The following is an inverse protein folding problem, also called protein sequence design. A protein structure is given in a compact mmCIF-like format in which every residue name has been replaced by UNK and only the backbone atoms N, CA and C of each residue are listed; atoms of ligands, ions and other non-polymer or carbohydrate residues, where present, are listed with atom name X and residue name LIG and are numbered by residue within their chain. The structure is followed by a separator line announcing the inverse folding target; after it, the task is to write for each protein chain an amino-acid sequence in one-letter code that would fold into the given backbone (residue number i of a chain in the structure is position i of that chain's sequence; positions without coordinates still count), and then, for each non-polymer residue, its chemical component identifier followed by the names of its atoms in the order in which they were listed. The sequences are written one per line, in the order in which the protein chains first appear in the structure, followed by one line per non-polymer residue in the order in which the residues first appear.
data_IF_931902824630
#
_entry.id   IF_931902824630
#
_cell.length_a   1.000
_cell.length_b   1.000
_cell.length_c   1.000
_cell.angle_alpha   90.00
_cell.angle_beta   90.00
_cell.angle_gamma   90.00
#
_symmetry.space_group_name_H-M   'P 1'
#
loop_
_entity.id
_entity.type
_entity.pdbx_description
1 polymer ?
#
# COMPACT_ATOMS: atom_id res chain seq x y z
N UNK A 1 -1.29 -4.36 -8.50
CA UNK A 1 -1.07 -5.86 -8.10
C UNK A 1 -0.19 -6.15 -6.44
N UNK A 2 -0.89 -6.50 -5.35
CA UNK A 2 -0.69 -6.67 -4.04
C UNK A 2 -0.07 -8.18 -4.16
N UNK A 3 1.34 -8.14 -4.09
CA UNK A 3 2.30 -9.41 -4.20
C UNK A 3 2.36 -9.71 -2.08
N UNK A 4 1.54 -10.55 -1.65
CA UNK A 4 1.90 -11.29 -0.49
C UNK A 4 2.21 -12.37 -0.77
N UNK A 5 3.58 -12.73 -0.27
CA UNK A 5 4.38 -14.14 0.12
C UNK A 5 3.96 -14.96 1.02
N UNK A 6 3.59 -16.09 1.35
CA UNK A 6 3.07 -17.21 2.48
C UNK A 6 3.81 -18.36 2.06
N UNK A 7 4.68 -18.42 3.53
CA UNK A 7 5.41 -19.84 2.95
C UNK A 7 3.98 -20.98 4.01
N UNK A 8 3.69 -21.81 3.07
CA UNK A 8 2.64 -22.72 4.21
C UNK A 8 3.52 -23.45 5.30
N UNK A 9 2.28 -23.90 5.93
CA UNK A 9 2.77 -24.44 7.26
C UNK A 9 3.40 -25.90 7.03
N UNK A 10 2.77 -26.77 5.90
CA UNK A 10 2.95 -27.46 5.76
C UNK A 10 3.97 -28.40 5.44
N UNK A 11 4.96 -27.25 4.47
CA UNK A 11 5.91 -27.40 4.11
C UNK A 11 7.55 -27.98 4.81
N UNK A 12 7.86 -28.57 3.88
CA UNK A 12 9.41 -29.89 4.51
C UNK A 12 10.33 -29.26 4.45
N UNK A 13 10.20 -27.89 3.05
CA UNK A 13 11.27 -26.73 2.69
C UNK A 13 10.87 -25.43 3.67
N UNK A 14 10.50 -25.10 4.91
CA UNK A 14 10.08 -23.79 5.56
C UNK A 14 11.77 -23.22 5.41
N UNK A 15 12.49 -23.76 6.05
CA UNK A 15 13.85 -22.70 5.82
C UNK A 15 14.47 -22.33 4.78
N UNK A 16 14.19 -22.96 3.80
CA UNK A 16 14.90 -22.29 2.33
C UNK A 16 13.89 -21.51 1.85
N UNK A 17 12.74 -21.84 1.99
CA UNK A 17 11.63 -20.94 1.57
C UNK A 17 11.90 -19.54 2.60
N UNK A 18 12.38 -19.06 3.89
CA UNK A 18 12.61 -18.26 4.07
C UNK A 18 13.52 -17.44 4.02
N UNK A 19 14.88 -18.01 3.82
CA UNK A 19 15.75 -17.64 3.03
C UNK A 19 15.92 -17.34 1.84
N UNK A 20 14.96 -17.78 0.76
CA UNK A 20 14.53 -17.18 -0.24
C UNK A 20 13.88 -15.72 -0.28
N UNK A 21 13.10 -15.74 0.69
CA UNK A 21 12.18 -14.53 1.11
C UNK A 21 12.85 -13.61 1.42
N UNK A 22 13.54 -13.95 2.43
CA UNK A 22 14.79 -13.20 3.30
C UNK A 22 15.20 -12.58 2.15
N UNK A 23 16.05 -13.08 1.41
CA UNK A 23 16.80 -12.38 -0.11
C UNK A 23 16.02 -11.35 -0.70
N UNK A 24 15.12 -11.98 -1.32
CA UNK A 24 14.12 -11.58 -2.12
C UNK A 24 13.54 -10.28 -1.70
N UNK A 25 13.23 -10.03 -0.26
CA UNK A 25 12.70 -8.92 0.45
C UNK A 25 14.07 -7.80 1.20
N UNK A 26 15.37 -8.13 0.71
CA UNK A 26 16.64 -7.91 1.03
C UNK A 26 16.53 -6.10 -0.02
N UNK A 27 17.30 -4.90 0.67
CA UNK A 27 17.79 -4.14 -0.25
C UNK A 27 18.43 -4.97 -1.33
N UNK A 28 19.12 -5.54 -1.18
CA UNK A 28 19.94 -6.38 -2.55
C UNK A 28 19.32 -6.54 -3.88
N UNK A 29 18.22 -7.17 -3.52
CA UNK A 29 17.49 -7.49 -4.93
C UNK A 29 16.17 -6.45 -4.72
N UNK A 30 15.67 -5.86 -3.79
CA UNK A 30 14.80 -4.47 -3.82
C UNK A 30 15.09 -3.31 -4.72
N UNK A 31 16.72 -3.16 -4.31
CA UNK A 31 17.22 -2.01 -5.18
C UNK A 31 17.13 -2.11 -6.92
N UNK A 32 16.65 -3.25 -7.02
CA UNK A 32 16.96 -3.45 -9.14
C UNK A 32 15.57 -3.03 -8.92
N UNK A 33 14.20 -2.56 -8.49
CA UNK A 33 12.99 -2.47 -9.29
C UNK A 33 12.86 -0.78 -9.15
N UNK A 34 12.75 0.20 -9.87
CA UNK A 34 12.59 1.05 -9.65
C UNK A 34 11.32 1.54 -9.73
N UNK A 35 10.71 0.75 -9.94
CA UNK A 35 8.94 1.60 -10.23
C UNK A 35 7.92 0.84 -9.14
N UNK A 36 8.59 0.00 -8.23
CA UNK A 36 7.56 -0.22 -7.15
C UNK A 36 7.90 0.46 -5.49
N UNK A 37 7.56 0.70 -4.79
CA UNK A 37 7.43 1.28 -3.32
C UNK A 37 8.07 -0.42 -2.38
N UNK A 38 9.31 -0.32 -2.66
CA UNK A 38 9.75 -1.64 -1.73
C UNK A 38 9.15 -1.66 -0.24
N UNK A 39 9.01 -2.63 0.24
CA UNK A 39 8.54 -2.83 2.18
C UNK A 39 10.01 -3.28 2.21
N UNK A 40 10.91 -3.31 1.86
CA UNK A 40 12.25 -3.02 2.83
C UNK A 40 12.44 -1.71 3.39
N UNK A 41 12.26 -1.13 4.40
CA UNK A 41 12.46 0.16 4.80
C UNK A 41 13.39 1.31 3.96
N UNK A 42 14.62 0.48 4.15
CA UNK A 42 15.98 1.13 3.57
C UNK A 42 15.47 1.41 2.33
N UNK A 43 15.73 0.37 1.05
CA UNK A 43 14.57 0.81 -0.13
C UNK A 43 13.91 1.33 -0.10
N UNK A 44 12.58 1.22 0.35
CA UNK A 44 11.92 2.55 0.34
C UNK A 44 12.40 3.87 -0.10
N UNK A 45 12.78 4.59 0.93
CA UNK A 45 13.64 5.50 1.15
C UNK A 45 14.15 5.95 -0.44
N UNK A 46 14.52 5.43 -0.66
CA UNK A 46 15.52 5.24 -2.41
C UNK A 46 14.33 5.70 -3.48
N UNK A 47 13.53 4.60 -3.08
CA UNK A 47 12.31 4.94 -4.06
C UNK A 47 10.92 5.93 -4.11
N UNK A 48 11.45 6.09 -3.15
CA UNK A 48 10.40 7.55 -2.88
C UNK A 48 11.24 8.75 -3.98
N UNK A 49 9.86 9.63 -4.53
CA UNK A 49 10.53 10.34 -5.59
C UNK A 49 10.80 11.65 -5.07
N UNK A 50 11.92 12.17 -4.50
CA UNK A 50 12.31 13.50 -4.22
C UNK A 50 13.22 14.46 -4.95
N UNK A 51 12.68 15.31 -4.96
CA UNK A 51 13.47 16.44 -5.88
C UNK A 51 13.10 17.86 -4.69
N UNK A 52 13.87 18.95 -4.47
CA UNK A 52 14.25 19.88 -3.65
C UNK A 52 13.29 21.11 -4.72
N UNK A 53 13.03 20.64 -6.25
CA UNK A 53 12.27 21.64 -7.18
C UNK A 53 11.01 20.92 -7.40
N UNK A 54 10.84 20.32 -6.53
CA UNK A 54 9.26 19.61 -6.70
C UNK A 54 8.89 19.45 -7.78
N UNK A 55 9.28 18.76 -8.24
CA UNK A 55 9.12 18.45 -10.28
C UNK A 55 7.86 17.61 -10.07
N UNK A 56 7.21 17.79 -11.24
CA UNK A 56 6.12 16.44 -11.72
C UNK A 56 6.89 15.16 -12.13
N UNK A 57 6.70 13.91 -11.78
CA UNK A 57 6.69 12.81 -12.23
C UNK A 57 5.63 12.24 -12.70
N UNK A 58 5.84 11.63 -14.30
CA UNK A 58 4.53 11.21 -14.48
C UNK A 58 4.77 9.38 -14.77
N UNK A 59 4.01 8.55 -14.14
CA UNK A 59 4.02 7.37 -14.02
C UNK A 59 3.23 6.54 -15.06
N UNK A 60 3.37 6.26 -16.32
CA UNK A 60 2.60 5.92 -17.12
C UNK A 60 1.98 4.20 -16.94
N UNK A 61 1.08 3.74 -17.18
CA UNK A 61 0.92 2.58 -17.34
C UNK A 61 1.30 2.05 -18.24
N UNK A 62 2.07 1.01 -18.41
CA UNK A 62 2.88 -0.29 -18.92
C UNK A 62 2.07 -1.05 -20.31
N UNK A 63 0.85 -0.53 -20.46
CA UNK A 63 -0.25 -1.97 -20.81
C UNK A 63 -0.98 -1.14 -21.93
N UNK A 64 -0.95 0.53 -21.67
CA UNK A 64 -1.98 1.26 -22.91
C UNK A 64 -1.52 1.86 -23.22
N UNK A 65 -1.09 2.03 -24.42
CA UNK A 65 -0.55 3.35 -25.73
C UNK A 65 -1.45 4.76 -25.20
N UNK A 66 -1.70 4.49 -23.66
CA UNK A 66 -2.72 5.92 -23.65
C UNK A 66 -1.46 7.01 -23.21
N UNK A 67 -1.87 8.35 -23.25
CA UNK A 67 -0.88 9.20 -22.61
C UNK A 67 -1.29 9.99 -20.95
N UNK A 68 -2.01 8.57 -20.57
CA UNK A 68 -2.82 8.69 -19.11
C UNK A 68 -1.95 8.35 -18.43
N UNK A 69 -1.05 9.06 -17.38
CA UNK A 69 -0.12 8.44 -16.60
C UNK A 69 -0.66 9.30 -15.24
N UNK A 70 -0.47 8.81 -14.28
CA UNK A 70 -0.56 9.38 -13.07
C UNK A 70 0.90 9.83 -12.62
N UNK A 71 0.03 11.60 -12.40
CA UNK A 71 1.08 12.75 -12.39
C UNK A 71 0.97 12.94 -11.00
N UNK A 72 2.54 12.32 -10.36
CA UNK A 72 2.93 12.54 -8.75
C UNK A 72 4.06 13.73 -8.63
N UNK A 73 3.52 14.44 -7.93
CA UNK A 73 4.29 15.67 -7.33
C UNK A 73 5.62 15.06 -6.74
N UNK A 74 6.74 15.10 -6.92
CA UNK A 74 8.02 14.56 -6.25
C UNK A 74 8.27 15.02 -4.94
N UNK A 75 7.94 14.74 -3.57
CA UNK A 75 8.22 14.98 -2.01
C UNK A 75 10.11 15.73 -2.37
N UNK A 76 10.13 16.98 -1.27
CA UNK A 76 10.82 17.69 -0.57
C UNK A 76 11.67 16.40 0.32
N UNK A 77 12.72 16.61 1.15
CA UNK A 77 13.63 15.78 1.86
C UNK A 77 12.86 16.03 3.17
N UNK A 78 11.75 16.72 3.49
CA UNK A 78 11.17 17.12 4.76
C UNK A 78 9.72 16.27 4.69
N UNK A 79 9.00 16.65 3.91
CA UNK A 79 8.06 15.78 3.63
C UNK A 79 8.04 14.09 2.96
N UNK A 80 9.16 13.92 2.44
CA UNK A 80 9.68 12.57 2.33
C UNK A 80 9.38 11.63 3.77
N UNK A 81 10.52 12.67 4.80
CA UNK A 81 10.57 12.02 5.78
C UNK A 81 9.38 11.96 6.80
N UNK A 82 8.22 13.46 6.76
CA UNK A 82 6.92 13.12 7.32
C UNK A 82 6.83 11.74 6.79
N UNK A 83 6.42 11.74 5.29
CA UNK A 83 5.59 10.39 5.35
C UNK A 83 6.37 9.31 5.24
N UNK A 84 7.61 8.74 5.61
CA UNK A 84 8.34 8.22 6.09
C UNK A 84 7.81 7.79 7.97
N UNK A 85 7.77 8.79 8.60
CA UNK A 85 7.27 8.79 10.04
C UNK A 85 5.98 8.34 10.20
N UNK A 86 4.94 8.92 9.47
CA UNK A 86 3.83 8.47 9.33
C UNK A 86 3.26 6.90 9.10
N UNK A 87 3.93 6.47 8.10
CA UNK A 87 3.99 4.88 7.88
C UNK A 87 4.52 4.42 9.37
N UNK A 88 5.74 4.82 9.63
CA UNK A 88 6.60 3.92 11.05
C UNK A 88 5.19 4.10 12.32
N UNK A 89 4.47 5.11 12.21
CA UNK A 89 3.54 5.60 13.19
C UNK A 89 2.03 4.00 13.03
N UNK A 90 2.23 3.54 12.15
CA UNK A 90 1.11 2.20 11.14
C UNK A 90 1.59 1.18 12.29
N UNK A 91 1.72 1.04 13.21
CA UNK A 91 2.07 0.08 14.43
C UNK A 91 0.73 -0.98 14.66
N UNK A 92 -0.67 -0.47 14.60
CA UNK A 92 -1.51 -1.28 14.53
C UNK A 92 -2.07 -1.78 13.58
N UNK A 93 -1.27 -2.96 13.45
CA UNK A 93 -2.12 -3.82 12.76
C UNK A 93 -3.66 -4.50 12.57
N UNK A 94 -4.13 -3.63 11.67
CA UNK A 94 -5.57 -3.89 11.29
C UNK A 94 -5.82 -5.30 10.63
N UNK A 95 -6.76 -6.05 11.47
CA UNK A 95 -6.71 -6.88 10.58
C UNK A 95 -8.32 -7.22 9.75
N UNK A 96 -7.64 -6.06 8.59
CA UNK A 96 -8.65 -6.24 7.64
C UNK A 96 -9.17 -7.18 7.13
N UNK A 97 -9.87 -7.84 7.67
CA UNK A 97 -10.59 -9.26 6.48
C UNK A 97 -11.04 -8.52 5.32
N UNK A 98 -10.71 -9.34 4.24
CA UNK A 98 -10.92 -9.10 2.89
C UNK A 98 -12.42 -7.94 2.67
N UNK A 99 -13.26 -8.75 3.46
CA UNK A 99 -14.87 -7.97 3.65
C UNK A 99 -15.03 -7.11 4.24
N UNK A 100 -14.37 -6.68 5.28
CA UNK A 100 -14.02 -4.99 5.79
C UNK A 100 -13.72 -4.53 4.95
N UNK A 101 -12.78 -5.02 4.27
CA UNK A 101 -11.92 -3.35 3.39
C UNK A 101 -12.84 -3.34 2.07
N UNK A 102 -13.58 -4.55 1.33
CA UNK A 102 -14.48 -4.58 0.33
C UNK A 102 -15.64 -3.45 0.73
N UNK A 103 -16.15 -3.82 1.62
CA UNK A 103 -17.21 -2.55 2.50
C UNK A 103 -17.03 -1.27 2.82
N UNK A 104 -15.56 -0.95 3.13
CA UNK A 104 -15.04 0.68 3.23
C UNK A 104 -15.12 0.86 1.75
N UNK A 105 -14.53 0.74 0.86
CA UNK A 105 -14.67 0.92 -0.58
C UNK A 105 -15.65 0.56 -1.36
N UNK A 106 -16.88 0.24 -0.53
CA UNK A 106 -18.32 0.10 -1.39
C UNK A 106 -18.96 1.41 -0.90
N UNK A 107 -18.42 1.68 0.60
CA UNK A 107 -19.37 2.88 1.13
C UNK A 107 -18.96 4.05 0.72
N UNK A 108 -17.36 4.01 0.43
CA UNK A 108 -16.77 5.06 -0.29
C UNK A 108 -17.15 5.57 -1.64
N UNK A 109 -17.87 4.52 -2.50
CA UNK A 109 -18.06 4.40 -3.65
C UNK A 109 -19.25 5.16 -3.42
N UNK A 110 -20.46 4.82 -3.01
CA UNK A 110 -21.52 5.50 -3.05
C UNK A 110 -20.95 7.09 -2.30
N UNK A 111 -20.54 7.38 -1.35
CA UNK A 111 -20.26 9.03 -0.95
C UNK A 111 -19.79 9.73 -2.36
N UNK A 112 -18.96 9.09 -2.78
CA UNK A 112 -18.03 9.60 -4.11
C UNK A 112 -19.08 10.39 -5.03
N UNK A 113 -19.85 9.37 -5.16
CA UNK A 113 -20.83 9.61 -6.30
C UNK A 113 -21.72 10.52 -6.02
N UNK A 114 -22.17 10.67 -4.53
CA UNK A 114 -22.97 11.23 -4.27
C UNK A 114 -24.40 10.76 -3.67
N UNK A 115 -24.32 9.50 -4.04
CA UNK A 115 -25.44 8.31 -3.60
C UNK A 115 -25.90 8.60 -2.25
N UNK A 116 -25.03 8.36 -0.84
CA UNK A 116 -24.66 8.74 0.48
C UNK A 116 -24.44 9.74 0.86
N UNK A 117 -24.91 10.41 1.99
CA UNK A 117 -23.92 11.17 2.76
C UNK A 117 -23.13 10.44 3.20
N UNK A 118 -22.20 11.60 3.75
CA UNK A 118 -20.39 10.95 4.43
C UNK A 118 -20.75 10.34 5.74
N UNK A 119 -22.15 10.91 6.39
CA UNK A 119 -22.29 10.58 8.09
C UNK A 119 -23.33 8.60 7.68
N UNK A 120 -23.79 8.35 6.88
CA UNK A 120 -24.42 7.46 6.35
C UNK A 120 -23.68 6.08 5.71
N UNK A 121 -22.70 6.75 4.94
CA UNK A 121 -21.54 5.65 5.00
C UNK A 121 -20.54 5.50 5.83
N UNK A 122 -20.17 6.33 6.68
CA UNK A 122 -19.47 6.07 7.62
C UNK A 122 -20.48 5.22 8.92
N UNK A 123 -21.62 5.32 9.16
CA UNK A 123 -21.84 4.63 10.23
C UNK A 123 -22.13 2.83 9.51
N UNK A 124 -22.68 2.79 8.32
CA UNK A 124 -22.38 1.86 7.56
C UNK A 124 -21.43 0.64 7.86
N UNK A 125 -20.07 1.18 7.57
CA UNK A 125 -18.85 0.91 7.28
C UNK A 125 -18.50 0.35 9.39
N UNK A 126 -18.67 1.11 10.15
CA UNK A 126 -18.61 1.03 11.31
C UNK A 126 -19.95 0.22 12.17
N UNK A 127 -21.25 0.15 11.63
CA UNK A 127 -22.21 -1.21 11.82
C UNK A 127 -21.65 -2.57 11.39
N UNK A 128 -20.89 -2.71 10.52
CA UNK A 128 -20.27 -3.70 9.94
C UNK A 128 -18.56 -4.08 10.47
N UNK A 129 -18.64 -3.02 10.94
CA UNK A 129 -16.81 -3.32 11.84
C UNK A 129 -17.28 -4.00 13.40
N UNK A 130 -18.42 -3.53 13.88
CA UNK A 130 -18.89 -3.93 15.12
C UNK A 130 -19.29 -5.22 14.49
N UNK A 131 -20.09 -5.59 13.77
CA UNK A 131 -20.55 -7.26 13.61
C UNK A 131 -19.63 -7.84 13.69
N UNK A 132 -18.45 -7.69 13.32
CA UNK A 132 -17.12 -8.70 12.30
C UNK A 132 -16.65 -8.54 14.12
N UNK A 133 -16.54 -7.87 14.90
CA UNK A 133 -15.89 -7.91 16.12
C UNK A 133 -16.15 -8.45 17.21
N UNK A 134 -17.79 -8.84 17.08
CA UNK A 134 -19.08 -9.53 18.00
C UNK A 134 -18.38 -11.02 17.53
N UNK A 135 -18.24 -11.61 16.16
CA UNK A 135 -18.31 -12.61 15.83
C UNK A 135 -16.49 -13.42 16.36
#
# INVERSE_FOLDING_TARGET
MKWIFGITASSEKKEAAKAFLSYFLSSENMDQYDWTLSVNKTSFRKTLPISETKEQMTVMYPEQDSAEGIRIQKLNAEEAEEFVNFLSEADTKIAVEQALFEEILTQAEHYVYGEESLESAVNAIVEKVEIYQAE
#
